data_IF_608170190375
#
_entry.id   IF_608170190375
#
_cell.length_a   1.000
_cell.length_b   1.000
_cell.length_c   1.000
_cell.angle_alpha   90.00
_cell.angle_beta   90.00
_cell.angle_gamma   90.00
#
_symmetry.space_group_name_H-M   'P 1'
#
loop_
_entity.id
_entity.type
_entity.pdbx_description
1 polymer ?
#
# COMPACT_ATOMS: atom_id res chain seq x y z
N UNK A 1 -10.23 -10.84 -24.79
CA UNK A 1 -11.06 -10.88 -23.86
C UNK A 1 -11.15 -10.87 -22.73
N UNK A 2 -11.69 -9.79 -22.15
CA UNK A 2 -11.01 -9.03 -20.98
C UNK A 2 -11.83 -10.11 -19.58
N UNK A 3 -10.36 -10.82 -19.00
CA UNK A 3 -10.80 -11.61 -17.78
C UNK A 3 -11.77 -10.88 -16.76
N UNK A 4 -13.25 -10.84 -16.36
CA UNK A 4 -13.92 -10.17 -14.84
C UNK A 4 -13.40 -10.57 -14.20
N UNK A 5 -12.78 -9.45 -13.68
CA UNK A 5 -12.44 -9.74 -12.32
C UNK A 5 -13.17 -9.33 -10.80
N UNK A 6 -13.48 -9.74 -9.93
CA UNK A 6 -14.35 -9.78 -8.58
C UNK A 6 -13.49 -9.30 -7.62
N UNK A 7 -13.13 -8.01 -7.14
CA UNK A 7 -12.54 -7.78 -6.18
C UNK A 7 -13.15 -8.13 -4.54
N UNK A 8 -13.30 -8.99 -3.88
CA UNK A 8 -13.65 -8.99 -2.57
C UNK A 8 -12.71 -8.40 -1.46
N UNK A 9 -13.19 -7.58 -0.43
CA UNK A 9 -12.39 -6.94 0.60
C UNK A 9 -13.24 -7.21 2.11
N UNK A 10 -11.90 -7.51 3.23
CA UNK A 10 -12.26 -7.77 4.50
C UNK A 10 -11.02 -7.41 5.09
N UNK A 11 -12.29 -6.24 6.17
CA UNK A 11 -10.99 -5.64 7.19
C UNK A 11 -11.07 -6.27 8.15
N UNK A 12 -10.03 -6.67 8.79
CA UNK A 12 -10.20 -7.73 9.80
C UNK A 12 -9.67 -6.53 11.51
N UNK A 13 -10.48 -6.35 11.84
CA UNK A 13 -10.33 -5.80 13.16
C UNK A 13 -9.17 -6.84 14.09
N UNK A 14 -8.31 -6.27 14.86
CA UNK A 14 -7.69 -6.85 15.63
C UNK A 14 -8.27 -7.57 16.93
N UNK A 15 -9.74 -7.59 16.57
CA UNK A 15 -10.44 -8.62 17.75
C UNK A 15 -11.75 -9.26 16.69
N UNK A 16 -11.72 -10.40 17.05
CA UNK A 16 -13.06 -11.23 16.39
C UNK A 16 -14.27 -10.64 16.14
N UNK A 17 -14.67 -9.87 15.13
CA UNK A 17 -16.17 -9.58 14.37
C UNK A 17 -15.95 -9.80 12.81
N UNK A 18 -15.99 -10.45 12.27
CA UNK A 18 -15.83 -10.05 11.00
C UNK A 18 -17.23 -9.84 10.24
N UNK A 19 -17.35 -8.93 10.03
CA UNK A 19 -18.57 -8.28 8.75
C UNK A 19 -18.26 -8.81 7.56
N UNK A 20 -19.16 -9.72 6.65
CA UNK A 20 -18.67 -10.51 5.89
C UNK A 20 -19.80 -10.25 5.20
N UNK A 21 -19.38 -9.30 4.08
CA UNK A 21 -20.18 -8.50 2.66
C UNK A 21 -19.98 -9.38 1.50
N UNK A 22 -20.61 -11.06 1.19
CA UNK A 22 -20.50 -11.86 0.50
C UNK A 22 -21.50 -11.10 -0.91
N UNK A 23 -20.61 -11.04 -2.09
CA UNK A 23 -21.93 -10.84 -3.10
C UNK A 23 -21.33 -12.60 -3.58
N UNK A 24 -22.27 -13.54 -3.57
CA UNK A 24 -22.36 -15.04 -3.83
C UNK A 24 -22.17 -14.81 -5.42
N UNK A 25 -21.15 -15.33 -5.66
CA UNK A 25 -21.36 -16.19 -7.33
C UNK A 25 -21.79 -17.44 -7.38
N UNK A 26 -22.80 -17.48 -7.62
CA UNK A 26 -23.69 -19.06 -8.31
C UNK A 26 -22.57 -19.18 -9.84
N UNK A 27 -22.07 -20.22 -9.73
CA UNK A 27 -21.43 -21.18 -10.60
C UNK A 27 -19.51 -21.50 -10.05
N UNK A 28 -19.67 -23.38 -9.60
CA UNK A 28 -18.97 -24.06 -9.95
C UNK A 28 -17.48 -23.48 -11.07
N UNK A 29 -16.70 -21.76 -11.03
CA UNK A 29 -15.42 -21.87 -11.67
C UNK A 29 -14.13 -22.25 -10.85
N UNK A 30 -13.63 -22.99 -11.34
CA UNK A 30 -11.79 -23.16 -10.62
C UNK A 30 -11.66 -21.13 -10.92
N UNK A 31 -11.58 -20.99 -9.80
CA UNK A 31 -11.16 -18.97 -9.62
C UNK A 31 -9.44 -19.35 -8.58
N UNK A 32 -8.57 -18.72 -9.67
CA UNK A 32 -7.25 -18.19 -8.87
C UNK A 32 -7.76 -17.62 -7.99
N UNK A 33 -7.58 -17.17 -7.06
CA UNK A 33 -7.78 -16.17 -5.98
C UNK A 33 -6.47 -15.81 -5.53
N UNK A 34 -6.33 -14.71 -5.46
CA UNK A 34 -5.28 -13.85 -4.60
C UNK A 34 -5.30 -13.13 -3.58
N UNK A 35 -5.17 -13.20 -2.37
CA UNK A 35 -5.47 -12.76 -0.81
C UNK A 35 -4.24 -11.52 -0.92
N UNK A 36 -4.46 -10.62 -0.61
CA UNK A 36 -3.35 -9.04 -0.17
C UNK A 36 -3.55 -8.68 0.87
N UNK A 37 -2.35 -8.35 1.97
CA UNK A 37 -2.67 -8.26 3.17
C UNK A 37 -1.99 -6.72 3.14
N UNK A 38 -2.61 -5.37 3.43
CA UNK A 38 -2.20 -4.31 3.56
C UNK A 38 -2.26 -3.27 4.59
N UNK A 39 -0.91 -2.42 4.79
CA UNK A 39 -0.84 -1.50 6.09
C UNK A 39 -0.38 -0.02 5.50
N UNK A 40 -1.02 0.73 6.65
CA UNK A 40 -0.63 2.00 5.96
C UNK A 40 -0.61 2.83 7.42
N UNK A 41 0.11 3.81 7.23
CA UNK A 41 0.08 4.92 7.94
C UNK A 41 0.96 4.03 9.64
N UNK A 42 1.62 3.43 9.58
CA UNK A 42 2.23 2.43 10.64
C UNK A 42 2.78 3.64 12.11
N UNK A 43 3.06 4.43 11.30
CA UNK A 43 3.90 6.17 12.01
C UNK A 43 4.84 5.56 13.13
N UNK A 44 5.92 4.50 13.09
CA UNK A 44 6.73 4.08 14.25
C UNK A 44 6.00 2.85 15.30
N UNK A 45 4.63 2.79 15.41
CA UNK A 45 4.24 2.11 16.06
C UNK A 45 4.48 0.65 16.62
N UNK A 46 5.71 0.79 17.19
CA UNK A 46 6.46 -0.83 17.15
C UNK A 46 5.32 -1.32 18.35
N UNK A 47 5.34 -1.03 19.60
CA UNK A 47 4.52 -1.53 20.98
C UNK A 47 3.13 -1.01 20.37
N UNK A 48 2.11 -2.12 20.96
CA UNK A 48 0.60 -1.39 20.88
C UNK A 48 0.55 -0.31 21.52
N UNK A 49 -0.38 0.23 21.18
CA UNK A 49 -0.83 1.76 22.01
C UNK A 49 -1.20 1.47 23.32
N UNK A 50 -0.85 2.40 24.24
CA UNK A 50 -0.90 2.14 25.96
C UNK A 50 -2.28 1.90 26.30
N UNK A 51 -2.21 1.03 27.19
CA UNK A 51 -3.51 1.24 27.89
C UNK A 51 -4.48 2.01 28.21
N UNK A 52 -4.05 3.17 28.66
CA UNK A 52 -4.36 4.38 28.93
C UNK A 52 -5.15 5.30 27.70
N UNK A 53 -4.95 4.60 26.39
CA UNK A 53 -5.27 5.69 25.38
C UNK A 53 -6.63 5.44 24.75
N UNK A 54 -7.85 4.92 25.12
CA UNK A 54 -8.99 4.81 25.26
C UNK A 54 -9.90 3.74 24.09
N UNK A 55 -10.10 3.56 23.41
CA UNK A 55 -11.15 2.63 22.64
C UNK A 55 -9.66 1.66 21.67
N UNK A 56 -8.99 2.54 21.58
CA UNK A 56 -7.09 1.35 20.63
C UNK A 56 -6.49 1.50 21.62
N UNK A 57 -6.92 0.94 22.92
CA UNK A 57 -5.70 0.60 24.07
C UNK A 57 -5.46 -0.81 23.94
N UNK A 58 -4.23 -1.18 23.89
CA UNK A 58 -3.75 -2.54 23.36
C UNK A 58 -3.78 -3.09 21.83
N UNK A 59 -4.32 -2.08 20.74
CA UNK A 59 -4.18 -2.50 19.79
C UNK A 59 -2.92 -1.99 18.46
N UNK A 60 -2.48 -2.66 17.83
CA UNK A 60 -1.51 -1.77 17.06
C UNK A 60 -0.56 -2.72 17.66
N UNK A 61 0.67 -2.39 16.83
CA UNK A 61 2.27 -2.97 17.13
C UNK A 61 2.65 -3.57 15.95
N UNK A 62 3.80 -3.05 15.50
CA UNK A 62 4.44 -4.39 15.02
C UNK A 62 4.15 -5.73 14.39
N UNK A 63 4.59 -6.13 16.10
CA UNK A 63 4.40 -8.00 16.41
C UNK A 63 3.03 -8.51 15.92
N UNK A 64 1.84 -7.71 16.48
CA UNK A 64 0.31 -8.00 15.99
C UNK A 64 0.37 -7.81 14.30
N UNK A 65 1.02 -7.52 13.57
CA UNK A 65 0.54 -6.83 12.54
C UNK A 65 1.36 -8.54 11.84
N UNK A 66 2.27 -8.80 12.46
CA UNK A 66 3.60 -10.19 12.20
C UNK A 66 2.61 -11.28 12.48
N UNK A 67 2.45 -10.80 13.46
CA UNK A 67 1.42 -12.81 14.10
C UNK A 67 0.20 -12.70 13.44
N UNK A 68 -0.38 -11.92 12.93
CA UNK A 68 -2.27 -11.77 12.11
C UNK A 68 -1.72 -11.99 10.71
N UNK A 69 -0.56 -11.55 10.07
CA UNK A 69 -0.18 -12.06 8.61
C UNK A 69 0.41 -13.40 8.52
N UNK A 70 0.80 -13.86 9.43
CA UNK A 70 1.35 -15.61 9.62
C UNK A 70 0.12 -16.29 9.77
N UNK A 71 -0.66 -15.93 10.84
CA UNK A 71 -2.17 -16.50 11.03
C UNK A 71 -3.13 -17.03 9.51
N UNK A 72 -3.29 -15.81 9.01
CA UNK A 72 -3.73 -15.83 7.91
C UNK A 72 -2.89 -16.39 6.94
N UNK A 73 -2.02 -16.11 6.29
CA UNK A 73 -0.55 -17.23 5.99
C UNK A 73 -1.07 -18.91 5.70
N UNK A 74 -0.59 -19.35 7.36
CA UNK A 74 -1.19 -20.68 7.42
C UNK A 74 -2.70 -21.29 7.49
N UNK A 75 -3.10 -19.95 7.41
CA UNK A 75 -4.75 -20.85 6.48
C UNK A 75 -5.22 -21.02 5.19
N UNK A 76 -4.86 -20.11 4.77
CA UNK A 76 -4.66 -19.52 3.26
C UNK A 76 -3.90 -19.43 2.43
N UNK A 77 -2.47 -20.08 2.62
CA UNK A 77 -1.25 -20.00 2.58
C UNK A 77 -0.79 -18.52 1.97
N UNK A 78 0.19 -18.59 1.01
CA UNK A 78 1.16 -17.37 0.27
C UNK A 78 -0.18 -16.66 -0.03
N UNK A 79 0.33 -15.31 0.91
CA UNK A 79 -0.53 -13.93 0.83
C UNK A 79 0.60 -13.20 0.54
N UNK A 80 0.00 -12.08 -0.28
CA UNK A 80 1.03 -10.65 -0.28
C UNK A 80 0.35 -9.41 0.33
N UNK A 81 1.78 -9.47 1.15
CA UNK A 81 1.84 -8.06 2.28
C UNK A 81 2.47 -7.02 2.01
N UNK A 82 1.38 -5.67 1.96
CA UNK A 82 1.80 -4.38 0.82
C UNK A 82 1.79 -3.60 2.06
N UNK A 83 2.60 -2.36 1.85
CA UNK A 83 2.69 -1.36 2.74
C UNK A 83 2.08 0.19 1.91
N UNK A 84 1.41 0.79 2.48
CA UNK A 84 1.09 2.16 1.64
C UNK A 84 1.87 3.41 2.27
N UNK A 85 3.18 3.24 3.01
CA UNK A 85 4.07 4.37 3.11
C UNK A 85 3.73 4.36 4.77
N UNK A 86 4.32 5.67 5.15
CA UNK A 86 4.69 6.11 6.32
C UNK A 86 4.26 5.33 7.51
N UNK A 87 5.49 4.20 7.34
CA UNK A 87 5.67 3.20 8.73
C UNK A 87 6.99 3.89 9.00
N UNK A 88 7.51 4.94 8.91
CA UNK A 88 8.73 6.02 10.08
C UNK A 88 7.51 6.79 10.83
N UNK A 89 8.44 7.39 11.66
CA UNK A 89 7.82 8.16 12.21
C UNK A 89 6.61 8.54 13.21
N UNK A 90 6.90 9.09 14.56
CA UNK A 90 5.68 8.96 15.21
C UNK A 90 5.82 8.54 16.58
N UNK A 91 6.89 8.13 16.86
CA UNK A 91 7.68 7.37 18.29
C UNK A 91 8.80 7.22 18.69
N UNK A 92 9.54 7.58 19.77
CA UNK A 92 10.86 7.20 20.06
C UNK A 92 11.51 6.41 19.54
N UNK A 93 10.90 5.14 18.85
CA UNK A 93 11.74 4.19 18.00
C UNK A 93 12.43 4.80 16.60
N UNK A 94 11.80 5.54 15.99
CA UNK A 94 11.98 6.56 14.68
C UNK A 94 13.29 7.76 14.99
N UNK A 95 12.80 8.42 16.49
CA UNK A 95 13.87 9.36 16.44
C UNK A 95 15.09 8.73 17.34
N UNK A 96 15.23 7.48 17.45
CA UNK A 96 16.51 7.19 18.39
C UNK A 96 17.19 5.77 16.80
N UNK A 97 16.23 5.30 15.78
CA UNK A 97 16.76 4.48 15.37
C UNK A 97 16.89 4.63 13.53
N UNK A 98 15.85 5.47 13.26
CA UNK A 98 15.94 6.46 12.18
C UNK A 98 15.17 5.38 11.19
N UNK A 99 14.05 5.11 10.95
CA UNK A 99 13.44 4.20 10.48
C UNK A 99 14.42 2.26 10.16
N UNK A 100 15.71 2.11 10.94
CA UNK A 100 15.73 0.79 11.15
C UNK A 100 15.01 -0.48 11.73
N UNK A 101 14.33 0.38 12.28
CA UNK A 101 13.86 -0.59 13.69
C UNK A 101 12.30 -1.12 12.67
N UNK A 102 11.64 0.03 12.16
CA UNK A 102 10.47 -0.47 11.18
C UNK A 102 10.54 -1.62 10.30
N UNK A 103 11.83 -0.93 9.61
CA UNK A 103 12.27 -1.75 8.52
C UNK A 103 12.68 -3.23 9.00
N UNK A 104 13.21 -3.55 9.98
CA UNK A 104 13.89 -5.32 10.83
C UNK A 104 12.41 -5.78 11.10
N UNK A 105 11.42 -4.73 11.58
CA UNK A 105 10.41 -5.51 11.56
C UNK A 105 9.61 -5.95 10.42
N UNK A 106 9.20 -5.03 9.54
CA UNK A 106 9.01 -5.48 7.49
C UNK A 106 9.43 -6.71 7.31
N UNK A 107 10.70 -6.63 7.44
CA UNK A 107 11.45 -7.75 7.29
C UNK A 107 11.17 -9.04 7.33
N UNK A 108 10.98 -8.81 8.75
CA UNK A 108 10.51 -10.62 9.63
C UNK A 108 9.05 -10.40 9.34
N UNK A 109 8.29 -9.34 9.15
CA UNK A 109 6.84 -9.80 8.95
C UNK A 109 6.50 -10.41 7.55
N UNK A 110 7.61 -10.34 6.34
CA UNK A 110 7.63 -11.07 5.26
C UNK A 110 6.67 -9.46 4.44
N UNK A 111 6.91 -8.13 4.23
CA UNK A 111 6.41 -7.38 3.37
C UNK A 111 7.29 -7.84 1.77
N UNK A 112 5.91 -7.80 0.91
CA UNK A 112 6.83 -7.91 -0.82
C UNK A 112 6.77 -7.36 -1.12
N UNK A 113 6.21 -5.52 -1.19
CA UNK A 113 6.64 -3.94 -1.84
C UNK A 113 6.18 -2.89 -0.64
N UNK A 114 6.24 -2.18 -0.82
CA UNK A 114 6.20 -0.64 -0.27
C UNK A 114 6.25 0.51 -1.21
N UNK A 115 5.46 1.43 -0.85
CA UNK A 115 5.57 2.47 -1.65
C UNK A 115 6.19 3.41 -0.23
N UNK A 116 5.85 4.92 -0.65
CA UNK A 116 6.66 5.97 0.54
C UNK A 116 5.67 6.73 1.10
N UNK A 117 5.17 6.93 1.99
CA UNK A 117 4.72 8.18 2.61
C UNK A 117 5.84 9.82 2.56
N UNK A 118 4.84 10.46 3.11
CA UNK A 118 6.07 11.76 3.44
C UNK A 118 6.52 11.78 4.86
N UNK A 119 6.29 10.86 5.58
CA UNK A 119 7.24 10.50 7.18
C UNK A 119 8.62 9.95 6.97
N UNK A 120 8.20 8.70 5.43
CA UNK A 120 10.01 8.29 5.27
C UNK A 120 10.93 9.52 5.16
N UNK A 121 10.70 10.68 4.49
CA UNK A 121 11.47 11.97 3.85
C UNK A 121 12.03 12.36 5.14
N UNK A 122 11.70 12.10 6.79
CA UNK A 122 11.92 13.18 7.57
C UNK A 122 13.48 13.52 7.84
N UNK A 123 14.09 12.13 7.75
CA UNK A 123 15.43 12.58 8.36
C UNK A 123 16.67 12.75 6.93
N UNK A 124 15.86 12.98 5.95
CA UNK A 124 16.35 13.89 4.71
C UNK A 124 16.49 12.25 3.77
N UNK A 125 16.78 12.32 2.38
CA UNK A 125 16.83 11.27 1.38
C UNK A 125 18.14 10.55 1.60
N UNK A 126 19.75 11.05 2.47
CA UNK A 126 20.40 10.11 2.65
C UNK A 126 19.96 9.12 3.76
N UNK A 127 19.77 9.42 4.67
CA UNK A 127 18.87 8.81 5.84
C UNK A 127 18.23 7.65 5.41
N UNK A 128 17.01 7.66 4.36
CA UNK A 128 16.44 6.85 3.20
C UNK A 128 16.61 6.08 2.66
N UNK A 129 17.77 6.31 1.92
CA UNK A 129 18.59 5.64 1.10
C UNK A 129 19.36 4.11 1.64
N UNK A 130 19.24 4.56 3.12
CA UNK A 130 20.47 3.14 4.03
C UNK A 130 19.43 2.87 4.71
N UNK A 131 17.66 3.16 4.84
CA UNK A 131 16.93 2.71 5.00
C UNK A 131 16.16 1.66 4.43
N UNK A 132 16.21 1.85 2.94
CA UNK A 132 15.73 1.64 1.67
C UNK A 132 17.02 0.13 1.33
N UNK A 133 18.17 0.10 1.45
CA UNK A 133 18.79 -0.61 1.34
C UNK A 133 19.44 -1.45 2.27
N UNK A 134 18.59 -1.94 3.56
CA UNK A 134 18.45 -2.66 4.42
C UNK A 134 17.06 -3.61 4.47
N UNK A 135 15.98 -3.03 3.79
CA UNK A 135 15.37 -4.01 3.34
C UNK A 135 15.52 -5.17 2.49
N UNK A 136 14.29 -6.48 2.50
CA UNK A 136 14.57 -7.28 1.95
C UNK A 136 13.48 -7.11 0.91
N UNK A 137 12.08 -6.24 0.49
CA UNK A 137 11.32 -5.80 -0.32
C UNK A 137 11.94 -4.73 -1.21
N UNK A 138 11.04 -4.36 -2.45
CA UNK A 138 11.59 -3.27 -3.30
C UNK A 138 10.58 -1.86 -2.64
N UNK A 139 10.83 -0.61 -3.12
CA UNK A 139 10.03 0.02 -3.11
C UNK A 139 9.77 0.59 -4.36
N UNK A 140 8.26 0.95 -4.53
CA UNK A 140 7.59 1.39 -5.53
C UNK A 140 6.93 3.12 -5.34
N UNK A 141 7.48 3.98 -6.54
CA UNK A 141 6.96 4.95 -6.65
C UNK A 141 7.24 5.54 -8.10
N UNK A 142 5.61 5.82 -8.55
CA UNK A 142 5.60 5.42 -9.81
C UNK A 142 5.92 7.90 -9.97
N UNK A 143 5.07 7.92 -9.27
CA UNK A 143 4.90 10.11 -9.64
C UNK A 143 6.22 10.63 -9.17
N UNK A 144 7.14 10.09 -9.10
CA UNK A 144 8.81 11.07 -8.48
C UNK A 144 9.88 10.87 -9.50
N UNK A 145 10.47 11.36 -10.00
CA UNK A 145 11.76 11.16 -10.43
C UNK A 145 12.71 11.53 -9.27
N UNK A 146 13.66 10.64 -8.84
CA UNK A 146 14.43 10.46 -8.32
C UNK A 146 16.05 10.32 -8.61
N UNK A 147 16.31 10.86 -9.56
CA UNK A 147 17.27 10.16 -10.93
C UNK A 147 18.56 11.39 -10.16
N UNK A 148 18.28 12.37 -9.90
CA UNK A 148 19.38 13.66 -8.96
C UNK A 148 19.01 13.56 -7.44
N UNK A 149 18.60 12.23 -6.82
CA UNK A 149 18.93 12.20 -5.35
C UNK A 149 19.95 10.86 -5.22
N UNK A 150 19.99 10.63 -3.72
CA UNK A 150 20.57 9.11 -3.41
C UNK A 150 19.59 7.94 -3.44
N UNK A 151 18.16 8.36 -3.83
CA UNK A 151 17.24 7.16 -3.67
C UNK A 151 17.30 6.50 -5.56
N UNK A 152 18.33 7.01 -6.11
CA UNK A 152 18.47 7.03 -7.53
C UNK A 152 18.94 5.42 -7.82
N UNK A 153 17.94 4.36 -8.66
CA UNK A 153 18.41 3.06 -8.27
C UNK A 153 17.51 2.47 -7.07
N UNK A 154 17.51 2.66 -6.25
CA UNK A 154 16.68 2.43 -5.30
C UNK A 154 15.56 1.90 -5.37
N UNK A 155 14.45 3.37 -5.84
CA UNK A 155 13.06 3.40 -5.97
C UNK A 155 12.70 2.94 -6.93
N UNK A 156 12.14 1.91 -7.56
CA UNK A 156 11.31 1.76 -8.57
C UNK A 156 9.99 2.06 -9.36
N UNK A 157 9.72 2.59 -10.52
CA UNK A 157 8.38 3.19 -10.84
C UNK A 157 7.93 2.11 -11.22
N UNK A 158 7.67 1.14 -10.64
CA UNK A 158 6.50 0.19 -10.78
C UNK A 158 7.68 -1.37 -10.24
N UNK A 159 6.90 -2.37 -10.29
CA UNK A 159 7.27 -3.52 -9.66
C UNK A 159 6.47 -4.97 -10.10
N UNK A 160 6.54 -6.00 -10.52
CA UNK A 160 6.01 -7.04 -11.10
C UNK A 160 6.40 -8.64 -10.01
N UNK A 161 5.08 -8.81 -9.73
CA UNK A 161 5.43 -10.29 -8.47
C UNK A 161 5.12 -11.52 -9.55
N UNK A 162 5.44 -12.68 -9.45
CA UNK A 162 4.69 -13.88 -9.86
C UNK A 162 4.16 -14.36 -8.20
N UNK A 163 3.01 -14.71 -8.34
CA UNK A 163 2.50 -14.99 -7.50
C UNK A 163 1.46 -15.90 -8.17
N UNK A 164 1.92 -17.49 -7.36
CA UNK A 164 1.38 -18.75 -7.71
C UNK A 164 0.60 -18.45 -9.35
N UNK A 165 2.09 -18.40 -10.04
CA UNK A 165 1.34 -18.02 -11.45
C UNK A 165 0.79 -16.71 -11.98
N UNK A 166 0.09 -16.20 -11.32
CA UNK A 166 -0.40 -15.20 -11.63
C UNK A 166 0.47 -13.86 -11.40
N UNK A 167 0.87 -13.22 -12.47
CA UNK A 167 1.16 -11.55 -12.50
C UNK A 167 0.50 -10.57 -11.97
N UNK A 168 1.05 -10.26 -11.10
CA UNK A 168 0.99 -9.09 -10.37
C UNK A 168 1.75 -7.58 -10.29
N UNK A 169 1.37 -6.88 -10.97
CA UNK A 169 1.79 -5.85 -11.21
C UNK A 169 1.38 -4.32 -10.46
N UNK A 170 2.55 -4.04 -9.37
CA UNK A 170 2.68 -2.83 -8.63
C UNK A 170 2.79 -1.50 -9.02
N UNK A 171 1.73 -0.51 -8.91
CA UNK A 171 2.55 1.15 -9.30
C UNK A 171 2.26 1.52 -7.68
N UNK A 172 3.43 2.64 -7.34
CA UNK A 172 3.20 3.53 -5.90
C UNK A 172 2.71 5.06 -6.42
N UNK A 173 2.30 5.58 -5.55
CA UNK A 173 2.03 6.69 -5.50
C UNK A 173 1.93 7.55 -4.25
N UNK A 174 2.76 8.88 -4.04
CA UNK A 174 3.24 9.11 -2.61
C UNK A 174 2.67 11.17 -3.21
N UNK A 175 2.70 11.83 -2.29
CA UNK A 175 1.63 12.96 -2.20
C UNK A 175 2.84 14.19 -2.32
N UNK A 176 2.89 15.17 -2.92
CA UNK A 176 3.83 16.22 -3.18
C UNK A 176 4.58 16.61 -1.31
N UNK A 177 5.65 15.68 -1.38
CA UNK A 177 6.70 15.83 -0.38
C UNK A 177 7.46 17.62 0.21
N UNK A 178 7.38 18.14 -1.55
CA UNK A 178 7.76 19.60 -1.03
C UNK A 178 6.77 20.40 -0.16
N UNK A 179 5.72 19.96 0.13
CA UNK A 179 4.65 21.08 0.84
C UNK A 179 4.77 20.40 2.29
N UNK A 180 5.10 19.33 2.65
CA UNK A 180 5.05 18.39 3.94
C UNK A 180 6.78 18.32 4.76
N UNK A 181 7.37 18.10 3.81
CA UNK A 181 8.49 17.86 4.99
C UNK A 181 9.44 19.34 4.24
N UNK A 182 10.93 19.30 5.48
CA UNK A 182 11.87 20.40 4.72
C UNK A 182 12.17 20.52 3.45
N UNK A 183 12.76 21.74 3.21
CA UNK A 183 13.31 22.09 2.21
C UNK A 183 14.15 20.77 1.53
N UNK A 184 15.26 20.96 2.60
CA UNK A 184 16.42 19.82 2.34
C UNK A 184 15.98 18.43 2.06
N UNK A 185 15.04 18.33 2.45
CA UNK A 185 14.98 16.55 2.62
C UNK A 185 14.12 16.15 1.33
N UNK A 186 13.67 17.09 0.66
CA UNK A 186 12.85 17.09 -0.76
C UNK A 186 13.82 17.54 -1.40
N UNK A 187 14.84 18.08 -1.65
CA UNK A 187 16.10 18.44 -2.75
C UNK A 187 16.19 17.27 -4.01
N UNK A 188 16.22 17.85 -5.21
CA UNK A 188 16.82 17.29 -6.33
C UNK A 188 15.24 15.73 -6.90
N UNK A 189 14.65 15.93 -6.27
CA UNK A 189 12.99 15.06 -6.05
C UNK A 189 12.36 16.16 -6.75
N UNK A 190 11.54 15.64 -8.07
CA UNK A 190 10.86 15.30 -9.16
C UNK A 190 9.54 15.31 -8.86
N UNK A 191 8.64 15.94 -8.31
CA UNK A 191 7.11 15.66 -8.38
C UNK A 191 6.38 15.30 -9.98
N UNK A 192 5.75 14.30 -10.10
CA UNK A 192 5.16 13.86 -11.21
C UNK A 192 3.69 14.55 -10.97
N UNK A 193 3.10 14.33 -11.99
CA UNK A 193 1.64 14.44 -11.93
C UNK A 193 0.80 12.41 -11.67
N UNK A 194 0.45 12.72 -10.22
CA UNK A 194 0.02 11.50 -9.99
C UNK A 194 -1.04 10.23 -10.59
N UNK A 195 -2.01 11.02 -11.45
CA UNK A 195 -2.36 10.62 -12.38
C UNK A 195 -2.17 10.35 -13.83
N UNK A 196 -1.60 10.77 -14.46
CA UNK A 196 -0.69 10.68 -15.89
C UNK A 196 0.41 9.36 -15.28
N UNK A 197 1.14 9.50 -14.29
CA UNK A 197 2.04 8.31 -13.60
C UNK A 197 1.38 7.26 -13.48
N UNK A 198 0.56 7.05 -13.17
CA UNK A 198 -0.56 5.99 -12.81
C UNK A 198 -1.39 5.44 -13.79
N UNK A 199 -1.81 5.93 -14.86
CA UNK A 199 -2.06 5.55 -16.11
C UNK A 199 -0.92 4.95 -17.02
N UNK A 200 0.21 6.25 -16.74
CA UNK A 200 1.10 5.29 -17.57
C UNK A 200 2.13 3.97 -17.39
N UNK A 201 2.00 4.20 -16.20
CA UNK A 201 2.69 2.52 -15.74
C UNK A 201 1.58 1.42 -15.57
N UNK A 202 0.11 1.64 -15.45
CA UNK A 202 -0.52 0.27 -15.58
C UNK A 202 -0.34 0.12 -17.05
N UNK A 203 -0.60 1.30 -18.06
CA UNK A 203 -0.49 0.53 -19.38
C UNK A 203 0.66 -0.13 -19.79
N UNK A 204 2.07 0.14 -18.97
CA UNK A 204 3.30 -0.07 -19.58
C UNK A 204 2.91 -1.71 -18.24
N UNK A 205 2.83 -1.77 -17.58
CA UNK A 205 2.01 -3.35 -16.89
C UNK A 205 1.81 -4.33 -17.51
N UNK A 206 0.11 -3.80 -18.07
CA UNK A 206 -0.90 -4.40 -19.40
C UNK A 206 -0.41 -4.84 -20.45
N UNK A 207 0.93 -4.15 -20.67
CA UNK A 207 1.68 -4.35 -21.92
C UNK A 207 2.96 -5.61 -21.81
N UNK A 208 3.05 -5.54 -20.62
CA UNK A 208 3.84 -6.85 -19.97
C UNK A 208 3.49 -8.01 -19.77
N UNK A 209 2.00 -7.56 -19.74
CA UNK A 209 0.85 -9.05 -19.96
C UNK A 209 0.77 -9.53 -18.53
N UNK A 210 0.72 -8.06 -17.03
CA UNK A 210 0.25 -8.31 -15.91
C UNK A 210 -0.98 -8.96 -15.78
N UNK A 211 -1.71 -9.83 -14.99
CA UNK A 211 -3.42 -10.42 -14.77
C UNK A 211 -3.58 -9.17 -14.17
N UNK A 212 -2.98 -8.80 -12.71
CA UNK A 212 -3.80 -7.67 -12.00
C UNK A 212 -2.68 -6.60 -11.51
N UNK A 213 -3.23 -5.64 -11.64
CA UNK A 213 -2.67 -3.94 -10.81
C UNK A 213 -2.96 -3.75 -9.79
N UNK A 214 -2.15 -3.55 -9.29
CA UNK A 214 -2.61 -2.88 -7.66
C UNK A 214 -1.60 -1.59 -7.78
N UNK A 215 -2.22 -0.49 -6.72
CA UNK A 215 -1.92 0.67 -6.49
C UNK A 215 -1.55 0.75 -5.21
N UNK A 216 -0.39 0.79 -4.57
CA UNK A 216 0.09 1.57 -3.06
C UNK A 216 0.11 2.96 -3.19
N UNK A 217 -0.97 3.56 -2.66
CA UNK A 217 -1.46 4.73 -2.59
C UNK A 217 -0.86 5.37 -1.11
N UNK A 218 -0.27 6.37 -1.00
CA UNK A 218 -0.22 7.40 -0.21
C UNK A 218 -0.38 8.78 -0.14
N UNK A 219 -1.39 9.00 -1.36
CA UNK A 219 -2.12 10.22 -1.64
C UNK A 219 -3.31 11.08 -0.23
N UNK A 220 -3.80 10.12 -0.08
CA UNK A 220 -4.95 10.63 0.98
C UNK A 220 -6.47 9.64 -0.17
N UNK A 221 -7.29 9.72 0.55
CA UNK A 221 -8.58 9.25 0.04
C UNK A 221 -9.35 10.13 -0.71
N UNK A 222 -8.85 11.13 -1.08
CA UNK A 222 -9.94 12.32 -1.69
C UNK A 222 -8.74 13.80 -2.19
N UNK A 223 -9.28 14.26 -3.15
CA UNK A 223 -8.72 15.32 -3.48
C UNK A 223 -8.25 15.83 -2.07
N UNK A 224 -7.18 16.53 -1.73
CA UNK A 224 -6.95 18.22 -0.92
C UNK A 224 -5.94 18.86 -0.87
N UNK A 225 -6.55 20.40 -1.24
CA UNK A 225 -5.89 21.64 -1.87
C UNK A 225 -5.24 21.55 -3.37
N UNK A 226 -6.57 21.16 -4.33
CA UNK A 226 -5.92 20.95 -5.26
C UNK A 226 -4.99 20.36 -5.73
N UNK A 227 -4.65 19.27 -5.16
CA UNK A 227 -4.18 17.66 -5.23
C UNK A 227 -5.18 16.82 -5.36
N UNK A 228 -4.77 15.69 -6.27
CA UNK A 228 -5.38 14.62 -6.14
C UNK A 228 -5.38 13.47 -5.41
N UNK A 229 -6.78 12.78 -4.72
CA UNK A 229 -6.19 11.65 -4.14
C UNK A 229 -6.68 10.52 -4.43
N UNK A 230 -6.76 9.25 -3.96
CA UNK A 230 -6.88 8.14 -4.46
C UNK A 230 -8.95 8.33 -5.59
N UNK A 231 -9.37 8.82 -5.17
CA UNK A 231 -10.96 8.82 -5.41
C UNK A 231 -10.88 9.61 -7.11
N UNK A 232 -9.78 10.59 -7.33
CA UNK A 232 -9.55 11.15 -8.35
C UNK A 232 -8.77 10.08 -9.64
N UNK A 233 -7.82 9.27 -8.78
CA UNK A 233 -7.06 8.74 -9.60
C UNK A 233 -7.82 7.64 -10.02
N UNK A 234 -8.43 6.88 -9.05
CA UNK A 234 -9.38 5.90 -9.40
C UNK A 234 -10.66 6.46 -10.74
N UNK A 235 -11.01 7.75 -10.79
CA UNK A 235 -11.98 7.89 -11.74
C UNK A 235 -11.65 8.34 -12.83
N UNK A 236 -10.09 9.11 -13.21
CA UNK A 236 -9.58 9.47 -13.97
C UNK A 236 -8.53 8.50 -14.60
N UNK A 237 -8.70 7.46 -13.93
CA UNK A 237 -7.76 6.43 -15.02
C UNK A 237 -8.35 5.03 -15.34
N UNK A 238 -7.61 3.73 -15.75
CA UNK A 238 -8.21 2.55 -15.98
C UNK A 238 -7.44 1.44 -16.24
N UNK A 239 -7.97 0.66 -15.93
CA UNK A 239 -6.76 -0.58 -15.64
C UNK A 239 -6.24 -1.00 -14.35
N UNK A 240 -6.32 -0.24 -13.52
CA UNK A 240 -5.98 0.01 -11.97
C UNK A 240 -7.08 -1.29 -11.36
N UNK A 241 -7.16 -2.40 -10.67
CA UNK A 241 -8.18 -3.33 -10.27
C UNK A 241 -8.41 -2.80 -8.74
N UNK A 242 -7.52 -2.64 -7.96
CA UNK A 242 -7.41 -2.01 -6.31
C UNK A 242 -6.01 -1.04 -6.12
N UNK A 243 -6.69 0.24 -5.53
CA UNK A 243 -5.94 1.43 -4.79
C UNK A 243 -5.92 0.85 -3.19
N UNK A 244 -4.69 0.49 -2.72
CA UNK A 244 -4.75 0.68 -1.39
C UNK A 244 -4.25 1.76 -0.97
N UNK A 245 -4.75 2.45 0.17
CA UNK A 245 -4.64 3.86 0.43
C UNK A 245 -3.64 4.53 1.39
N UNK A 246 -3.40 5.28 1.81
CA UNK A 246 -3.14 5.78 3.16
C UNK A 246 -3.09 7.61 3.88
N UNK A 247 -2.02 8.09 4.43
CA UNK A 247 -1.95 9.48 4.52
C UNK A 247 -3.47 10.13 5.26
N UNK A 248 -4.09 9.57 4.89
CA UNK A 248 -5.71 10.60 5.44
C UNK A 248 -6.24 10.16 7.00
N UNK A 249 -5.43 8.70 6.78
CA UNK A 249 -5.54 7.55 8.03
C UNK A 249 -7.61 7.21 8.44
N UNK A 250 -7.72 7.71 7.21
CA UNK A 250 -9.02 6.98 7.87
C UNK A 250 -9.36 5.04 7.08
N UNK A 251 -10.62 5.08 8.32
CA UNK A 251 -10.99 3.34 8.15
C UNK A 251 -11.92 3.37 6.55
N UNK A 252 -11.57 3.13 5.91
CA UNK A 252 -12.89 3.11 4.46
C UNK A 252 -12.32 2.44 3.65
N UNK A 253 -13.52 1.57 2.93
CA UNK A 253 -13.57 1.22 1.82
C UNK A 253 -15.05 1.58 1.07
N UNK A 254 -14.11 1.63 -0.52
CA UNK A 254 -15.38 2.70 -1.19
C UNK A 254 -15.07 2.08 -2.94
N UNK A 255 -16.19 1.95 -3.59
CA UNK A 255 -15.88 1.65 -4.89
C UNK A 255 -16.21 2.80 -5.52
N UNK A 256 -14.99 3.63 -6.80
CA UNK A 256 -15.37 4.21 -7.85
C UNK A 256 -15.51 3.88 -9.24
N UNK A 257 -16.37 4.35 -10.02
CA UNK A 257 -16.22 4.17 -11.75
C UNK A 257 -14.82 4.64 -11.80
N UNK A 258 -14.24 4.05 -12.57
CA UNK A 258 -12.80 4.29 -13.75
C UNK A 258 -13.51 5.14 -15.32
N UNK A 259 -12.63 5.97 -15.47
CA UNK A 259 -13.01 6.74 -16.92
C UNK A 259 -13.52 5.63 -17.95
N UNK A 260 -13.41 4.17 -17.75
CA UNK A 260 -14.39 3.51 -18.87
C UNK A 260 -15.53 2.80 -18.16
N UNK A 261 -15.85 3.25 -16.76
CA UNK A 261 -16.94 2.78 -16.36
C UNK A 261 -16.97 1.84 -15.38
N UNK A 262 -15.58 0.84 -15.19
CA UNK A 262 -15.51 -0.14 -14.32
C UNK A 262 -14.91 0.24 -12.97
N UNK A 263 -15.61 -0.81 -12.24
CA UNK A 263 -15.22 -0.84 -10.50
C UNK A 263 -13.76 -0.71 -10.38
N UNK A 264 -13.82 0.11 -9.51
CA UNK A 264 -12.03 0.49 -8.77
C UNK A 264 -12.42 0.31 -7.37
N UNK A 265 -11.79 -0.92 -6.67
CA UNK A 265 -11.93 -0.43 -5.00
C UNK A 265 -10.84 0.36 -4.73
N UNK A 266 -11.04 0.86 -3.52
CA UNK A 266 -10.07 1.86 -2.65
C UNK A 266 -10.36 1.38 -1.51
N UNK A 267 -9.49 1.25 -0.73
CA UNK A 267 -9.65 0.79 0.65
C UNK A 267 -8.17 1.50 1.34
N UNK A 268 -8.61 1.79 2.82
CA UNK A 268 -6.99 2.33 3.67
C UNK A 268 -7.73 2.01 5.00
N UNK A 269 -6.92 1.97 5.98
CA UNK A 269 -6.89 0.89 7.05
C UNK A 269 -6.38 1.58 8.59
N UNK A 270 -6.87 2.51 9.11
CA UNK A 270 -6.90 3.47 9.93
C UNK A 270 -5.18 4.09 9.61
N UNK A 271 -4.50 4.07 10.96
CA UNK A 271 -3.30 4.21 11.18
C UNK A 271 -2.44 3.64 12.32
N UNK A 272 -1.11 3.48 12.71
CA UNK A 272 -0.17 2.93 13.72
C UNK A 272 -0.80 1.45 13.86
N UNK A 273 -0.98 0.62 12.88
CA UNK A 273 -1.35 -0.84 12.94
C UNK A 273 -2.69 -1.21 13.51
N UNK A 274 -3.68 -0.55 13.56
CA UNK A 274 -4.40 -0.79 14.15
C UNK A 274 -5.35 -1.95 13.79
N UNK A 275 -5.58 -1.56 12.24
CA UNK A 275 -6.22 -2.34 11.60
C UNK A 275 -5.43 -2.75 10.84
N UNK A 276 -4.97 -4.27 9.87
CA UNK A 276 -4.46 -4.90 8.81
C UNK A 276 -5.64 -5.25 7.88
N UNK A 277 -5.18 -4.67 6.65
CA UNK A 277 -6.62 -4.42 5.27
C UNK A 277 -6.49 -6.00 4.72
N UNK A 278 -7.33 -6.88 4.25
CA UNK A 278 -6.98 -7.97 3.73
C UNK A 278 -8.49 -7.91 2.34
N UNK A 279 -7.64 -7.89 0.94
CA UNK A 279 -7.89 -8.22 0.08
C UNK A 279 -8.21 -9.00 -0.88
N UNK A 280 -9.42 -9.78 -1.34
CA UNK A 280 -9.13 -10.61 -2.17
C UNK A 280 -9.38 -10.72 -3.46
N UNK A 281 -8.68 -11.28 -4.64
CA UNK A 281 -9.20 -10.70 -6.00
C UNK A 281 -8.89 -12.05 -6.48
N UNK A 282 -10.10 -12.15 -7.37
CA UNK A 282 -10.67 -13.27 -7.36
C UNK A 282 -10.91 -13.14 -9.28
N UNK A 283 -9.96 -14.32 -10.12
CA UNK A 283 -9.59 -14.21 -11.28
C UNK A 283 -10.66 -15.28 -12.00
N UNK A 284 -11.13 -15.10 -13.11
CA UNK A 284 -12.07 -15.98 -13.91
C UNK A 284 -10.90 -16.70 -14.73
N UNK A 285 -11.46 -17.78 -15.02
CA UNK A 285 -10.41 -19.05 -16.04
C UNK A 285 -10.35 -18.63 -17.11
N UNK A 286 -9.27 -18.38 -17.31
CA UNK A 286 -9.36 -17.81 -19.01
C UNK A 286 -10.23 -18.97 -20.37
#
# INVERSE_FOLDING_TARGET
MKSNKIVTIIILLGVLVGVIFTCNPTSDVSTGMITVLHTNDLHSQVLPVAQNKGKWAGYGGFSRISHLADSIRSKRGDVLLLSCGDFCQGTPFFNFFGGKVEVDFMNRAGYDASTLGNHEFDNGMEALSRVIKSSQFPYVVSNYDFSQTPLSGLVKPYHVINHKGVKVGLIGLTVDIKTLVSRDNSEGAIYLDPILSAQQWTDTLHAKGVDVVICMSHLGDKEYMGRPGDEEVAASTHGIDVILGGHSHVDMMKVVKNNRGEDVTITQVASQGRLLGEVNIYLESK
#
